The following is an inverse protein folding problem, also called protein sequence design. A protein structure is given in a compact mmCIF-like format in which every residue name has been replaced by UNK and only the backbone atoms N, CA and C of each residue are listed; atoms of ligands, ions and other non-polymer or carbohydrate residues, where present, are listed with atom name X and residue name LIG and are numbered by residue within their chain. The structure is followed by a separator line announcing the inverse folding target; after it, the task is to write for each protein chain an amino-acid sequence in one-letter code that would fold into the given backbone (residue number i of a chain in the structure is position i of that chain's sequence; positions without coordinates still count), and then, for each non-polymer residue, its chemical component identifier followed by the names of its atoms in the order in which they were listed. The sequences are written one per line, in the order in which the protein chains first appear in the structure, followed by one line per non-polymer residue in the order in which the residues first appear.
data_IF_683173264936
#
_entry.id   IF_683173264936
#
_cell.length_a   1.000
_cell.length_b   1.000
_cell.length_c   1.000
_cell.angle_alpha   90.00
_cell.angle_beta   90.00
_cell.angle_gamma   90.00
#
_symmetry.space_group_name_H-M   'P 1'
#
loop_
_entity.id
_entity.type
_entity.pdbx_description
1 polymer ?
#
# COMPACT_ATOMS: atom_id res chain seq x y z
N UNK A 1 2.28 -21.88 -4.62
CA UNK A 1 1.05 -21.94 -5.58
C UNK A 1 1.27 -20.20 -5.10
N UNK A 2 0.87 -18.98 -5.97
CA UNK A 2 0.85 -17.71 -5.95
C UNK A 2 -0.82 -17.20 -5.52
N UNK A 3 -1.70 -17.94 -5.29
CA UNK A 3 -2.82 -17.43 -5.70
C UNK A 3 -3.62 -17.26 -4.25
N UNK A 4 -2.45 -17.85 -3.14
CA UNK A 4 -3.05 -17.56 -1.81
C UNK A 4 -1.99 -17.27 -0.89
N UNK A 5 -2.59 -15.95 -0.34
CA UNK A 5 -1.43 -15.31 0.82
C UNK A 5 -1.10 -16.48 1.53
N UNK A 6 0.13 -16.04 1.86
CA UNK A 6 0.42 -16.49 2.84
C UNK A 6 0.02 -16.40 4.63
N UNK A 7 -0.80 -17.02 5.11
CA UNK A 7 -1.39 -16.81 6.45
C UNK A 7 -0.08 -17.07 7.19
N UNK A 8 -0.02 -15.37 7.97
CA UNK A 8 0.85 -14.86 9.00
C UNK A 8 0.10 -15.12 10.06
N UNK A 9 0.00 -16.37 10.53
CA UNK A 9 -0.27 -16.20 12.26
C UNK A 9 0.79 -15.47 12.79
N UNK A 10 1.10 -14.42 12.18
CA UNK A 10 1.37 -13.29 13.21
C UNK A 10 1.03 -12.82 14.75
N UNK A 11 1.17 -13.97 15.87
CA UNK A 11 1.48 -13.51 17.28
C UNK A 11 2.85 -11.89 17.50
N UNK A 12 1.99 -11.30 17.08
CA UNK A 12 2.20 -10.00 17.38
C UNK A 12 0.81 -9.29 17.55
N UNK A 13 0.36 -9.42 18.60
CA UNK A 13 -0.10 -8.61 19.23
C UNK A 13 0.64 -7.08 19.87
N UNK A 14 0.48 -6.17 19.51
CA UNK A 14 -0.81 -5.23 20.60
C UNK A 14 -1.30 -4.49 19.46
N UNK A 15 -2.17 -3.77 18.93
CA UNK A 15 -3.28 -2.93 19.39
C UNK A 15 -4.53 -3.37 19.15
N UNK A 16 -5.27 -4.22 19.38
CA UNK A 16 -6.40 -3.95 19.39
C UNK A 16 -6.75 -2.90 21.02
N UNK A 17 -6.66 -1.39 20.68
CA UNK A 17 -7.12 -1.25 22.10
C UNK A 17 -8.16 -0.92 21.35
N UNK A 18 -10.08 -1.17 22.42
CA UNK A 18 -11.32 -0.93 22.27
C UNK A 18 -10.87 1.00 22.60
N UNK A 19 -11.35 1.61 21.20
CA UNK A 19 -11.55 2.80 21.38
C UNK A 19 -12.33 3.45 22.54
N UNK A 20 -11.12 4.16 23.09
CA UNK A 20 -11.93 5.59 24.44
C UNK A 20 -10.42 5.92 24.71
N UNK A 21 -9.36 5.76 25.02
CA UNK A 21 -8.50 5.96 26.38
C UNK A 21 -7.10 6.30 25.96
N UNK A 22 -6.43 5.51 25.43
CA UNK A 22 -5.60 5.67 24.50
C UNK A 22 -5.08 6.71 23.27
N UNK A 23 -5.90 7.18 22.88
CA UNK A 23 -6.09 7.70 21.53
C UNK A 23 -5.55 9.04 22.25
N UNK A 24 -6.16 9.78 23.06
CA UNK A 24 -5.82 10.93 23.77
C UNK A 24 -4.68 11.41 23.15
N UNK A 25 -3.48 10.71 24.48
CA UNK A 25 -2.14 10.92 24.46
C UNK A 25 -1.56 11.02 23.07
N UNK A 26 -1.63 10.01 21.79
CA UNK A 26 -1.03 9.58 20.55
C UNK A 26 -2.05 11.32 19.62
N UNK A 27 -3.23 11.81 19.92
CA UNK A 27 -3.56 12.28 19.71
C UNK A 27 -3.22 13.89 19.74
N UNK A 28 -2.80 13.90 21.05
CA UNK A 28 -2.11 15.23 21.76
C UNK A 28 -0.74 15.84 21.17
N UNK A 29 0.33 14.76 20.33
CA UNK A 29 1.05 15.25 19.82
C UNK A 29 1.12 14.81 18.28
N UNK A 30 -0.03 15.20 17.62
CA UNK A 30 -0.49 15.52 16.55
C UNK A 30 -0.50 17.24 16.52
N UNK A 31 0.61 17.76 17.07
CA UNK A 31 0.73 19.29 17.53
C UNK A 31 0.67 20.19 15.94
N UNK A 32 -0.25 20.62 15.48
CA UNK A 32 -0.49 21.95 15.05
C UNK A 32 0.06 22.55 13.81
N UNK A 33 0.94 22.09 12.98
CA UNK A 33 1.55 22.53 12.34
C UNK A 33 2.29 21.41 11.05
N UNK A 34 1.75 20.23 10.84
CA UNK A 34 1.14 19.25 10.00
C UNK A 34 0.80 19.55 9.17
N UNK A 35 1.07 20.02 7.54
CA UNK A 35 0.27 20.30 6.29
C UNK A 35 0.04 19.34 5.52
N UNK A 36 -1.55 19.12 4.85
CA UNK A 36 -2.02 17.61 4.59
C UNK A 36 -1.84 18.35 3.33
N UNK A 37 -1.69 17.52 2.38
CA UNK A 37 -1.89 17.79 0.91
C UNK A 37 -2.89 17.04 0.36
N UNK A 38 -4.45 17.20 -0.09
CA UNK A 38 -5.54 16.38 -0.38
C UNK A 38 -5.49 16.10 -1.72
N UNK A 39 -5.41 15.07 -2.61
CA UNK A 39 -5.15 14.97 -3.34
C UNK A 39 -5.45 14.57 -4.84
N UNK A 40 -5.75 14.77 -6.58
CA UNK A 40 -5.85 13.77 -7.57
C UNK A 40 -4.91 13.05 -8.29
N UNK A 41 -4.67 12.63 -8.51
CA UNK A 41 -3.44 12.44 -9.06
C UNK A 41 -3.31 12.46 -10.62
N UNK A 42 -2.45 13.60 -11.33
CA UNK A 42 -2.24 13.95 -12.81
C UNK A 42 -1.04 13.30 -13.33
N UNK A 43 -1.68 12.05 -13.94
CA UNK A 43 -0.34 11.47 -14.57
C UNK A 43 0.08 12.26 -16.07
N UNK A 44 -1.02 13.13 -16.49
CA UNK A 44 -0.28 13.69 -17.56
C UNK A 44 0.80 14.11 -17.65
N UNK A 45 1.25 15.00 -16.24
CA UNK A 45 2.49 15.85 -16.02
C UNK A 45 4.03 15.32 -15.47
N UNK A 46 3.89 13.85 -16.30
CA UNK A 46 4.96 12.68 -15.86
C UNK A 46 5.97 12.89 -16.89
N UNK A 47 7.37 13.63 -16.40
CA UNK A 47 8.24 13.81 -17.60
C UNK A 47 8.43 12.51 -18.55
N UNK A 48 8.49 13.09 -19.84
CA UNK A 48 8.60 11.73 -20.86
C UNK A 48 9.36 10.80 -20.42
N UNK A 49 10.64 10.80 -19.86
CA UNK A 49 11.71 10.24 -19.74
C UNK A 49 11.09 9.16 -18.69
N UNK A 50 10.62 9.72 -17.19
CA UNK A 50 10.45 8.75 -16.17
C UNK A 50 8.53 7.65 -16.44
N UNK A 51 8.30 8.25 -17.40
CA UNK A 51 6.98 7.67 -18.53
C UNK A 51 6.65 6.02 -18.38
N UNK A 52 8.25 5.97 -19.16
CA UNK A 52 8.51 4.38 -19.89
C UNK A 52 8.33 3.30 -18.33
N UNK A 53 9.21 3.99 -17.37
CA UNK A 53 9.22 3.15 -15.88
C UNK A 53 7.82 3.18 -15.57
N UNK A 54 6.86 4.40 -15.36
CA UNK A 54 6.28 4.26 -14.72
C UNK A 54 4.80 4.07 -15.33
N UNK A 55 4.72 3.91 -16.38
CA UNK A 55 3.66 3.21 -17.02
C UNK A 55 4.00 1.85 -17.69
N UNK A 56 4.72 1.44 -17.58
CA UNK A 56 5.25 0.08 -18.25
C UNK A 56 4.46 -1.12 -17.81
N UNK A 57 3.95 -1.85 -18.47
CA UNK A 57 3.14 -2.86 -18.85
C UNK A 57 4.28 -4.42 -17.67
N UNK A 58 3.64 -4.98 -16.47
CA UNK A 58 4.55 -6.40 -15.82
C UNK A 58 3.53 -7.29 -16.24
N UNK A 59 4.28 -8.82 -16.25
CA UNK A 59 3.60 -9.77 -17.30
C UNK A 59 2.66 -10.21 -15.94
N UNK A 60 1.50 -10.94 -15.90
CA UNK A 60 0.64 -11.47 -14.76
C UNK A 60 1.78 -12.68 -14.54
N UNK A 61 1.91 -12.70 -13.19
CA UNK A 61 2.69 -13.57 -12.43
C UNK A 61 2.28 -14.53 -12.05
N UNK A 62 0.78 -14.23 -11.88
CA UNK A 62 -0.39 -15.57 -11.04
C UNK A 62 0.03 -16.51 -11.73
N UNK A 63 -0.08 -18.18 -10.84
CA UNK A 63 -0.21 -19.16 -11.05
C UNK A 63 -2.04 -19.31 -11.99
N UNK A 64 -1.75 -20.29 -12.60
CA UNK A 64 -2.50 -20.39 -13.85
C UNK A 64 -4.27 -20.64 -13.19
N UNK A 65 -4.06 -21.31 -11.98
CA UNK A 65 -5.17 -21.85 -10.91
C UNK A 65 -5.66 -20.79 -10.33
N UNK A 66 -5.52 -19.53 -10.13
CA UNK A 66 -5.81 -18.28 -9.31
C UNK A 66 -6.95 -17.95 -10.16
N UNK A 67 -8.29 -17.61 -9.31
CA UNK A 67 -9.55 -17.17 -9.81
C UNK A 67 -9.46 -15.97 -10.33
N UNK A 68 -9.57 -16.00 -11.43
CA UNK A 68 -10.17 -14.39 -12.29
C UNK A 68 -11.00 -13.70 -11.27
N UNK A 69 -11.89 -14.27 -10.91
CA UNK A 69 -13.28 -13.82 -10.81
C UNK A 69 -13.64 -14.23 -9.41
N UNK A 70 -13.88 -12.68 -8.57
CA UNK A 70 -14.31 -12.91 -7.16
C UNK A 70 -15.72 -12.92 -6.21
N UNK A 71 -16.14 -13.57 -6.61
CA UNK A 71 -17.57 -13.71 -6.51
C UNK A 71 -17.83 -13.22 -4.38
N UNK A 72 -17.10 -13.69 -3.70
CA UNK A 72 -17.62 -13.59 -2.37
C UNK A 72 -17.06 -11.67 -1.73
N UNK A 73 -16.47 -11.35 -2.52
CA UNK A 73 -16.78 -9.88 -2.69
C UNK A 73 -17.65 -9.29 -2.61
N UNK A 74 -18.60 -9.86 -3.77
CA UNK A 74 -19.66 -9.11 -4.00
C UNK A 74 -21.27 -9.27 -3.20
N UNK A 75 -20.96 -10.59 -2.26
CA UNK A 75 -22.09 -11.44 -1.04
C UNK A 75 -21.26 -10.58 0.34
N UNK A 76 -20.46 -9.55 0.24
CA UNK A 76 -20.31 -9.05 1.72
C UNK A 76 -21.05 -8.17 2.00
N UNK A 77 -21.38 -8.52 3.42
CA UNK A 77 -22.66 -7.19 3.77
C UNK A 77 -22.09 -6.19 4.07
N UNK A 78 -20.86 -5.34 4.11
CA UNK A 78 -20.21 -4.33 4.63
C UNK A 78 -19.44 -3.98 3.23
N UNK A 79 -19.55 -2.73 3.20
CA UNK A 79 -18.62 -2.12 1.98
C UNK A 79 -17.22 -2.01 2.25
N UNK A 80 -16.64 -2.68 1.48
CA UNK A 80 -14.90 -2.65 1.72
C UNK A 80 -14.71 -1.26 0.96
N UNK A 81 -13.64 -1.22 2.23
CA UNK A 81 -13.41 0.38 1.71
C UNK A 81 -11.63 0.38 2.14
N UNK A 82 -10.33 0.28 1.70
CA UNK A 82 -9.18 0.07 1.60
C UNK A 82 -8.10 1.20 1.42
N UNK A 83 -7.62 1.90 2.82
CA UNK A 83 -6.73 2.87 2.58
C UNK A 83 -5.29 2.25 3.05
N UNK A 84 -4.61 2.65 1.49
CA UNK A 84 -2.92 1.95 1.18
C UNK A 84 -1.89 2.98 1.72
N UNK A 85 -0.89 2.41 2.76
CA UNK A 85 -0.24 3.45 3.71
C UNK A 85 1.39 3.15 2.86
N UNK A 86 1.75 4.30 2.11
CA UNK A 86 3.05 4.08 1.72
C UNK A 86 3.98 5.48 2.73
N UNK A 87 5.06 4.43 2.96
CA UNK A 87 6.30 5.50 3.70
C UNK A 87 7.55 5.19 2.68
N UNK A 88 8.16 6.69 3.11
CA UNK A 88 9.27 6.50 2.32
C UNK A 88 10.21 7.57 2.92
N UNK A 89 11.96 7.06 2.80
CA UNK A 89 12.53 8.22 2.74
C UNK A 89 13.69 7.94 1.90
N UNK A 90 13.96 9.58 1.34
CA UNK A 90 15.32 9.35 0.12
C UNK A 90 14.87 8.43 -1.19
N UNK A 91 13.85 8.07 -1.31
CA UNK A 91 13.18 7.42 -2.09
C UNK A 91 13.49 7.75 -3.56
N UNK A 92 13.71 7.58 -4.82
CA UNK A 92 13.78 8.19 -6.13
C UNK A 92 12.14 8.55 -6.73
N UNK A 93 11.65 9.87 -6.82
CA UNK A 93 10.46 10.55 -7.80
C UNK A 93 9.94 9.40 -8.76
N UNK A 94 10.71 9.04 -9.45
CA UNK A 94 10.31 7.79 -10.71
C UNK A 94 9.90 6.61 -10.40
N UNK A 95 10.94 5.86 -9.10
CA UNK A 95 10.41 5.08 -8.13
C UNK A 95 9.02 4.95 -7.69
N UNK A 96 8.85 5.96 -6.65
CA UNK A 96 7.57 6.26 -6.12
C UNK A 96 6.39 6.68 -7.24
N UNK A 97 6.41 7.18 -7.83
CA UNK A 97 5.87 7.56 -8.95
C UNK A 97 5.23 5.87 -9.63
N UNK A 98 6.02 4.52 -9.94
CA UNK A 98 5.68 4.02 -10.59
C UNK A 98 5.02 3.21 -9.50
N UNK A 99 5.12 3.57 -8.21
CA UNK A 99 4.45 2.58 -7.20
C UNK A 99 3.40 2.81 -7.23
N UNK A 100 2.69 4.56 -7.22
CA UNK A 100 1.39 5.03 -7.03
C UNK A 100 0.83 4.39 -8.30
N UNK A 101 1.23 4.66 -9.89
CA UNK A 101 0.43 4.38 -10.70
C UNK A 101 0.18 3.50 -10.72
N UNK A 102 1.05 2.28 -10.53
CA UNK A 102 0.61 1.11 -11.08
C UNK A 102 -0.21 0.64 -9.73
N UNK A 103 -0.56 0.98 -8.48
CA UNK A 103 -1.75 0.80 -7.44
C UNK A 103 -3.09 1.44 -7.88
N UNK A 104 -3.06 2.63 -8.66
CA UNK A 104 -4.05 3.61 -9.25
C UNK A 104 -4.89 2.64 -10.61
N UNK A 105 -3.66 2.19 -11.17
CA UNK A 105 -4.08 1.64 -12.47
C UNK A 105 -4.79 0.18 -12.66
N UNK A 106 -4.64 -0.58 -11.54
CA UNK A 106 -4.19 -2.27 -11.29
C UNK A 106 -5.98 -2.29 -10.09
N UNK A 107 -5.94 -1.12 -9.48
CA UNK A 107 -7.02 -1.82 -8.16
C UNK A 107 -8.35 -0.55 -8.22
N UNK A 108 -9.18 -1.25 -8.64
CA UNK A 108 -10.52 -1.36 -8.47
C UNK A 108 -10.96 -0.10 -7.48
N UNK A 109 -11.69 0.99 -8.25
CA UNK A 109 -11.79 2.38 -7.23
C UNK A 109 -13.06 1.90 -6.18
N UNK A 110 -13.86 0.88 -6.62
CA UNK A 110 -14.93 0.60 -5.40
C UNK A 110 -14.40 0.10 -4.16
N UNK A 111 -13.15 -0.98 -4.38
CA UNK A 111 -12.52 -0.51 -2.90
C UNK A 111 -11.46 0.18 -2.83
N UNK A 112 -10.69 1.13 -3.34
CA UNK A 112 -9.75 1.47 -3.11
C UNK A 112 -10.14 3.19 -2.54
N UNK A 113 -9.88 3.45 -1.35
CA UNK A 113 -10.66 4.82 -0.26
C UNK A 113 -9.84 5.91 -0.60
N UNK A 114 -8.28 5.69 -0.31
CA UNK A 114 -7.51 6.66 -0.29
C UNK A 114 -5.77 6.14 -0.35
N UNK A 115 -4.85 6.30 -0.51
CA UNK A 115 -3.50 6.36 -0.75
C UNK A 115 -3.12 7.67 0.13
N UNK A 116 -2.50 6.81 1.62
CA UNK A 116 -1.88 7.95 2.83
C UNK A 116 -0.20 7.63 2.02
N UNK A 117 0.35 8.59 1.83
CA UNK A 117 2.21 8.59 1.58
C UNK A 117 2.39 9.85 2.36
N UNK A 118 3.45 9.02 2.95
CA UNK A 118 4.26 9.42 4.70
C UNK A 118 5.99 9.63 4.00
N UNK A 119 5.99 10.83 4.20
CA UNK A 119 7.65 11.13 3.91
C UNK A 119 8.32 11.31 5.47
N UNK A 120 8.88 9.90 5.72
CA UNK A 120 9.46 10.63 6.73
C UNK A 120 11.07 11.09 7.04
N UNK A 121 10.60 12.32 6.83
CA UNK A 121 11.80 13.49 6.75
C UNK A 121 12.84 12.88 5.55
N UNK A 122 12.57 13.12 4.36
CA UNK A 122 14.03 13.05 3.62
C UNK A 122 15.24 14.37 3.31
N UNK A 123 15.86 14.20 3.10
CA UNK A 123 16.99 14.67 3.36
C UNK A 123 16.50 16.04 2.00
N UNK A 124 16.48 15.44 0.50
CA UNK A 124 15.91 16.48 -0.18
C UNK A 124 14.31 16.87 -0.74
N UNK A 125 14.02 17.65 -0.22
CA UNK A 125 12.66 18.00 -0.60
C UNK A 125 12.04 18.21 -2.23
N UNK A 126 13.28 18.06 -2.99
CA UNK A 126 12.64 17.87 -4.48
C UNK A 126 11.68 16.70 -4.64
N UNK A 127 11.80 15.67 -4.15
CA UNK A 127 10.80 14.30 -4.49
C UNK A 127 9.27 14.91 -3.75
N UNK A 128 9.51 15.23 -2.84
CA UNK A 128 8.04 15.75 -1.82
C UNK A 128 7.54 17.14 -2.82
N UNK A 129 8.45 18.53 -3.40
CA UNK A 129 7.48 19.14 -4.01
C UNK A 129 7.45 18.49 -5.72
N UNK A 130 8.21 17.88 -6.11
CA UNK A 130 7.45 17.24 -7.58
C UNK A 130 6.22 16.36 -7.47
N UNK A 131 5.82 15.34 -6.22
CA UNK A 131 5.00 14.63 -6.16
C UNK A 131 3.82 15.19 -5.82
N UNK A 132 3.83 16.49 -4.61
CA UNK A 132 2.77 16.85 -4.75
C UNK A 132 2.09 18.49 -5.99
N UNK A 133 3.23 18.41 -6.53
CA UNK A 133 2.77 19.26 -7.95
C UNK A 133 2.34 18.44 -8.96
N UNK A 134 2.69 16.81 -9.29
CA UNK A 134 2.16 16.04 -10.03
C UNK A 134 0.67 15.67 -9.55
N UNK A 135 0.61 15.33 -8.33
CA UNK A 135 -0.22 14.67 -8.05
C UNK A 135 -1.45 15.69 -6.99
N UNK A 136 -1.39 16.89 -7.06
CA UNK A 136 -2.36 17.78 -6.37
C UNK A 136 -2.47 19.19 -7.37
N UNK A 137 -2.84 19.23 -8.48
CA UNK A 137 -3.01 20.20 -9.41
C UNK A 137 -4.31 21.00 -8.93
N UNK A 138 -4.59 22.09 -8.80
CA UNK A 138 -5.79 23.40 -8.12
C UNK A 138 -7.02 22.65 -9.20
N UNK A 139 -8.34 22.13 -8.10
CA UNK A 139 -9.44 21.41 -8.75
C UNK A 139 -9.27 20.11 -8.95
N UNK A 140 -9.65 19.22 -8.05
CA UNK A 140 -10.86 18.26 -8.42
C UNK A 140 -11.54 17.33 -7.62
N UNK A 141 -12.56 16.76 -7.76
CA UNK A 141 -13.90 16.73 -6.19
C UNK A 141 -13.94 14.93 -6.09
N UNK A 142 -12.35 14.46 -6.12
CA UNK A 142 -12.20 13.22 -5.53
C UNK A 142 -10.55 13.20 -4.99
N UNK A 143 -10.62 13.33 -3.50
CA UNK A 143 -9.42 12.90 -2.71
C UNK A 143 -9.22 11.90 -3.03
N UNK A 144 -8.14 11.18 -3.94
CA UNK A 144 -7.56 9.31 -3.44
C UNK A 144 -6.38 9.62 -2.73
N UNK A 145 -5.62 10.92 -2.81
CA UNK A 145 -4.18 10.93 -2.51
C UNK A 145 -3.87 11.81 -1.07
N UNK A 146 -3.46 11.51 -0.44
CA UNK A 146 -2.98 12.07 1.43
C UNK A 146 -1.84 12.31 1.29
N UNK A 147 -0.82 13.20 1.22
CA UNK A 147 0.78 13.09 1.24
C UNK A 147 0.45 14.08 2.65
N UNK A 148 1.80 13.45 3.54
CA UNK A 148 2.64 14.45 4.77
C UNK A 148 3.80 14.12 4.27
N UNK A 149 4.50 15.17 4.96
CA UNK A 149 5.82 14.89 5.47
C UNK A 149 6.18 15.36 7.14
N UNK A 150 6.67 14.30 7.40
CA UNK A 150 7.34 14.58 9.13
C UNK A 150 8.21 15.60 8.86
N UNK A 151 8.41 16.26 10.27
CA UNK A 151 8.88 17.52 10.61
C UNK A 151 10.39 17.27 11.34
N UNK A 152 10.50 15.43 11.55
CA UNK A 152 12.00 14.98 11.88
C UNK A 152 11.38 13.33 11.65
N UNK A 153 12.79 12.81 11.44
CA UNK A 153 12.73 11.07 11.24
C UNK A 153 12.48 10.33 12.26
N UNK A 154 11.30 9.85 11.99
CA UNK A 154 10.27 8.82 12.89
C UNK A 154 10.53 7.71 13.28
N UNK A 155 11.09 7.01 11.52
CA UNK A 155 11.28 6.07 11.27
C UNK A 155 9.43 5.24 10.96
N UNK A 156 10.01 3.81 10.57
CA UNK A 156 8.98 3.57 9.52
C UNK A 156 8.06 3.03 10.51
N UNK A 157 7.87 2.05 11.35
CA UNK A 157 6.95 1.38 12.46
C UNK A 157 6.08 3.11 12.73
N UNK A 158 6.28 4.11 13.44
CA UNK A 158 5.71 5.17 13.64
C UNK A 158 5.17 6.20 12.66
N UNK A 159 5.43 6.03 11.37
CA UNK A 159 5.10 6.67 10.40
C UNK A 159 4.26 5.65 10.01
N UNK A 160 4.01 4.41 9.68
CA UNK A 160 2.65 3.34 9.07
C UNK A 160 2.03 4.12 10.43
N UNK A 161 2.17 3.57 11.85
CA UNK A 161 0.96 4.12 12.75
C UNK A 161 0.21 5.62 12.52
N UNK A 162 1.31 6.26 12.14
CA UNK A 162 0.53 7.72 12.30
C UNK A 162 -0.22 7.46 10.84
N UNK A 163 -0.06 7.05 9.37
CA UNK A 163 -0.77 6.64 8.40
C UNK A 163 -2.20 6.06 9.00
N UNK A 164 -1.72 4.96 9.50
CA UNK A 164 -3.13 3.73 9.76
C UNK A 164 -4.31 4.84 10.98
N UNK A 165 -4.16 5.52 11.85
CA UNK A 165 -4.74 6.69 13.26
C UNK A 165 -5.29 7.28 12.02
N UNK A 166 -4.71 7.91 10.62
CA UNK A 166 -6.11 8.61 9.76
C UNK A 166 -6.75 8.05 8.85
N UNK A 167 -6.61 6.98 8.72
CA UNK A 167 -7.08 5.63 7.64
C UNK A 167 -8.82 5.73 8.04
N UNK A 168 -9.75 6.25 6.45
CA UNK A 168 -10.83 6.56 6.40
C UNK A 168 -11.37 4.89 6.03
N UNK A 169 -10.63 4.28 5.38
CA UNK A 169 -10.64 2.64 4.86
C UNK A 169 -11.33 2.16 6.24
N UNK A 170 -11.97 1.12 6.53
CA UNK A 170 -11.96 -0.15 6.85
C UNK A 170 -11.29 -1.14 6.86
N UNK A 171 -10.55 -1.48 5.53
CA UNK A 171 -9.26 -2.02 5.83
C UNK A 171 -7.87 -0.86 5.54
N UNK A 172 -6.62 -1.87 6.23
CA UNK A 172 -5.35 -1.12 6.01
C UNK A 172 -4.89 -2.19 4.98
N UNK A 173 -3.58 -1.24 4.21
CA UNK A 173 -2.71 -2.50 3.55
C UNK A 173 -1.37 -1.32 3.35
N UNK A 174 -0.34 -2.13 3.83
CA UNK A 174 1.18 -0.85 3.98
C UNK A 174 1.89 -2.10 2.93
N UNK A 175 1.96 -0.38 2.51
CA UNK A 175 2.72 -0.92 1.12
C UNK A 175 4.11 -0.39 0.91
N UNK A 176 5.06 -0.49 0.87
CA UNK A 176 6.77 -0.27 0.71
C UNK A 176 6.67 1.04 -0.88
N UNK A 177 7.67 1.90 -0.79
CA UNK A 177 7.51 3.21 -1.80
C UNK A 177 8.02 2.63 -3.06
N UNK A 178 8.76 1.38 -3.30
CA UNK A 178 9.28 1.41 -4.31
C UNK A 178 8.97 -0.42 -4.80
N UNK A 179 7.53 -0.50 -4.83
CA UNK A 179 6.83 -1.89 -5.02
C UNK A 179 5.79 -1.39 -6.55
N UNK A 180 5.79 -2.41 -7.26
CA UNK A 180 4.81 -2.38 -8.70
C UNK A 180 3.68 -4.19 -8.28
N UNK A 181 2.29 -3.25 -8.48
CA UNK A 181 1.20 -4.47 -8.03
C UNK A 181 0.97 -5.31 -9.52
N UNK A 182 0.56 -6.01 -9.40
CA UNK A 182 0.09 -7.39 -10.14
C UNK A 182 -1.76 -7.00 -10.40
N UNK A 183 -1.57 -7.54 -11.72
CA UNK A 183 -3.38 -7.64 -11.35
C UNK A 183 -3.94 -8.55 -10.64
N UNK A 184 -4.95 -8.22 -10.69
CA UNK A 184 -6.41 -8.33 -9.16
C UNK A 184 -5.28 -9.08 -8.10
N UNK A 185 -4.40 -8.16 -7.75
CA UNK A 185 -3.85 -8.37 -6.24
C UNK A 185 -4.21 -7.96 -5.05
N UNK A 186 -5.21 -7.05 -5.28
CA UNK A 186 -6.05 -6.72 -4.18
C UNK A 186 -7.01 -7.81 -3.66
N UNK A 187 -7.74 -7.88 -4.63
CA UNK A 187 -9.02 -8.50 -5.16
C UNK A 187 -8.69 -10.09 -4.48
N UNK A 188 -7.22 -10.62 -4.68
CA UNK A 188 -6.94 -12.11 -4.06
C UNK A 188 -6.86 -11.79 -2.53
N UNK A 189 -5.78 -10.86 -2.31
CA UNK A 189 -6.18 -10.30 -1.36
C UNK A 189 -7.47 -10.87 -0.07
N UNK A 190 -8.36 -9.80 0.05
CA UNK A 190 -10.01 -9.29 0.54
C UNK A 190 -10.42 -10.70 0.09
N UNK A 191 -10.34 -11.57 -0.76
CA UNK A 191 -11.05 -12.98 -0.84
C UNK A 191 -10.68 -14.01 -0.01
N UNK A 192 -9.45 -14.04 0.64
CA UNK A 192 -8.93 -14.75 2.02
C UNK A 192 -9.42 -13.92 2.99
N UNK A 193 -9.04 -12.97 3.50
CA UNK A 193 -9.71 -12.41 4.65
C UNK A 193 -11.24 -12.27 4.82
N UNK A 194 -12.40 -12.36 3.72
CA UNK A 194 -13.36 -12.61 3.78
C UNK A 194 -13.66 -13.88 4.18
N UNK A 195 -13.57 -14.81 2.94
CA UNK A 195 -13.53 -16.15 3.20
C UNK A 195 -13.31 -17.18 3.85
N UNK A 196 -12.71 -16.42 5.67
CA UNK A 196 -12.31 -17.09 6.56
C UNK A 196 -13.30 -17.33 7.22
N UNK A 197 -14.10 -18.12 7.86
CA UNK A 197 -15.19 -18.18 8.88
C UNK A 197 -14.87 -18.18 10.61
N UNK A 198 -15.50 -17.46 10.58
CA UNK A 198 -15.21 -17.33 12.10
C UNK A 198 -14.14 -16.19 12.45
N UNK A 199 -13.49 -15.12 11.71
CA UNK A 199 -12.26 -14.54 11.94
C UNK A 199 -12.35 -13.15 12.13
N UNK A 200 -13.83 -13.10 12.05
CA UNK A 200 -14.08 -11.39 12.65
C UNK A 200 -12.92 -10.45 13.28
N UNK A 201 -12.52 -10.14 12.13
CA UNK A 201 -11.42 -8.12 12.05
C UNK A 201 -10.34 -9.01 12.35
N UNK A 202 -9.86 -10.19 12.78
CA UNK A 202 -8.37 -10.80 13.38
C UNK A 202 -7.73 -11.85 12.65
N UNK A 203 -7.87 -11.37 11.39
CA UNK A 203 -6.37 -12.36 9.94
C UNK A 203 -6.26 -11.13 9.65
N UNK A 204 -4.72 -10.98 8.80
CA UNK A 204 -3.67 -10.40 8.51
C UNK A 204 -3.48 -11.53 7.24
N UNK A 205 -3.56 -10.59 6.02
CA UNK A 205 -2.68 -11.70 4.90
C UNK A 205 -1.72 -10.65 4.45
N UNK A 206 -0.64 -11.63 3.69
CA UNK A 206 0.35 -11.50 2.96
C UNK A 206 0.67 -11.32 1.44
N UNK A 207 0.75 -10.48 0.47
CA UNK A 207 1.29 -11.38 -1.14
C UNK A 207 2.00 -11.94 -1.21
N UNK A 208 2.45 -12.70 -2.16
CA UNK A 208 3.94 -13.49 -2.74
C UNK A 208 4.52 -12.17 -2.88
N UNK A 209 5.65 -12.30 -2.77
CA UNK A 209 6.30 -11.03 -3.07
C UNK A 209 7.50 -11.59 -4.60
N UNK A 210 6.90 -10.58 -5.55
CA UNK A 210 7.94 -11.41 -6.45
C UNK A 210 9.25 -10.27 -6.76
N UNK A 211 10.50 -10.44 -7.35
CA UNK A 211 11.39 -9.57 -7.54
C UNK A 211 11.63 -8.37 -8.37
N UNK A 212 12.42 -7.25 -8.00
CA UNK A 212 11.97 -5.97 -9.13
C UNK A 212 13.84 -6.03 -9.33
N UNK A 213 14.48 -5.91 -10.00
CA UNK A 213 15.81 -5.93 -10.26
C UNK A 213 16.38 -4.13 -9.95
N UNK A 214 17.42 -4.24 -8.89
CA UNK A 214 17.22 -2.88 -8.13
C UNK A 214 18.27 -1.96 -9.75
N UNK A 215 18.94 -2.55 -10.42
CA UNK A 215 19.40 -1.16 -10.94
C UNK A 215 18.62 -1.45 -12.80
N UNK A 216 18.02 -2.43 -13.09
CA UNK A 216 17.43 -2.69 -14.51
C UNK A 216 15.96 -2.48 -14.75
N UNK A 217 15.81 -2.40 -13.39
CA UNK A 217 14.29 -2.25 -12.71
C UNK A 217 13.31 -3.51 -13.75
N UNK A 218 14.41 -4.59 -13.70
CA UNK A 218 13.47 -5.89 -14.41
C UNK A 218 12.74 -6.60 -13.69
N UNK A 219 11.66 -6.86 -14.16
CA UNK A 219 10.34 -7.91 -12.98
C UNK A 219 10.78 -9.43 -13.49
N UNK A 220 10.85 -10.19 -12.33
CA UNK A 220 11.31 -11.00 -12.08
C UNK A 220 10.02 -12.17 -11.44
N UNK A 221 10.17 -12.53 -12.03
CA UNK A 221 8.55 -13.99 -11.57
C UNK A 221 9.52 -15.10 -10.80
N UNK A 222 9.06 -14.68 -9.25
CA UNK A 222 9.72 -15.79 -8.54
C UNK A 222 8.65 -16.69 -8.81
N UNK A 223 9.38 -17.86 -9.22
CA UNK A 223 8.51 -19.58 -9.94
C UNK A 223 8.96 -19.69 -8.21
N UNK A 224 7.32 -19.72 -7.00
CA UNK A 224 6.97 -20.08 -6.03
C UNK A 224 6.93 -22.01 -6.02
N UNK A 225 7.76 -22.35 -5.82
CA UNK A 225 8.35 -23.67 -5.32
C UNK A 225 7.97 -23.65 -4.04
N UNK A 226 6.50 -24.71 -3.32
CA UNK A 226 6.50 -24.36 -1.86
C UNK A 226 8.18 -25.06 -1.03
N UNK A 227 8.76 -25.46 -1.57
CA UNK A 227 10.40 -25.86 -0.81
C UNK A 227 10.58 -25.25 -0.72
N UNK A 228 10.67 -23.94 -1.39
CA UNK A 228 11.69 -22.51 -0.93
C UNK A 228 10.98 -21.68 -0.04
N UNK A 229 9.97 -21.43 0.52
CA UNK A 229 8.96 -20.38 1.41
C UNK A 229 9.18 -21.41 2.38
N UNK A 230 9.27 -22.85 3.11
CA UNK A 230 9.60 -23.58 4.07
C UNK A 230 10.70 -22.72 5.07
N UNK A 231 12.36 -22.40 4.37
CA UNK A 231 13.58 -21.69 5.11
C UNK A 231 13.04 -20.41 5.56
N UNK A 232 12.64 -19.55 4.76
CA UNK A 232 11.84 -18.00 5.35
C UNK A 232 11.19 -18.02 6.20
N UNK A 233 10.03 -18.48 6.60
CA UNK A 233 9.27 -18.72 7.66
C UNK A 233 10.00 -19.01 8.87
N UNK A 234 11.04 -20.26 8.96
CA UNK A 234 11.71 -20.52 9.72
C UNK A 234 12.68 -19.81 10.45
N UNK A 235 13.37 -18.77 9.14
CA UNK A 235 14.32 -17.47 10.02
C UNK A 235 13.50 -16.77 10.72
N UNK A 236 12.30 -16.93 10.65
CA UNK A 236 11.49 -15.48 11.17
C UNK A 236 10.51 -16.09 12.52
N UNK A 237 10.92 -17.53 12.93
CA UNK A 237 10.44 -18.09 14.17
C UNK A 237 11.57 -18.37 15.07
#
# INVERSE_FOLDING_TARGET
MKCFPTYLTVVFAIIFITFFSFCTFLLLQIDNGESWHECEPDFEKISYIDRRRVLRQIPDSRDRRCPRTFNSLADADEEIKVSIIITYHNESLSTLLTTIYSIYRRTPSQYLQEIIIIDDYSEDDSTFKSLTEITCPPFNNRTLLRIQRHRQRWGLIKSRNMGALMARGNYLMFMDSHCEVNQQWLESLLHVLLSSPGSGHKMAVSPMLDNIDAETGEYKTTEASIKDLLPLLAAYF
#
